data_IF_776714353023
#
_entry.id   IF_776714353023
#
_cell.length_a   1.000
_cell.length_b   1.000
_cell.length_c   1.000
_cell.angle_alpha   90.00
_cell.angle_beta   90.00
_cell.angle_gamma   90.00
#
_symmetry.space_group_name_H-M   'P 1'
#
loop_
_entity.id
_entity.type
_entity.pdbx_description
1 polymer ?
#
# COMPACT_ATOMS: atom_id res chain seq x y z
N UNK A 1 15.54 1.92 6.50
CA UNK A 1 14.10 1.72 5.57
C UNK A 1 13.26 2.57 5.65
N UNK A 2 13.44 3.64 4.94
CA UNK A 2 11.95 4.18 4.81
C UNK A 2 10.42 3.74 5.02
N UNK A 3 9.88 4.63 5.71
CA UNK A 3 8.28 3.66 6.12
C UNK A 3 7.58 4.16 4.46
N UNK A 4 7.54 3.10 4.12
CA UNK A 4 6.96 2.39 3.14
C UNK A 4 5.34 2.91 2.90
N UNK A 5 4.94 3.41 2.46
CA UNK A 5 3.40 4.29 1.90
C UNK A 5 2.76 3.25 1.32
N UNK A 6 1.87 2.48 1.93
CA UNK A 6 1.21 1.75 0.48
C UNK A 6 -0.13 2.55 0.47
N UNK A 7 -1.34 2.79 -0.48
CA UNK A 7 -2.57 3.39 -0.58
C UNK A 7 -3.07 2.05 0.30
N UNK A 8 -4.37 2.40 1.40
CA UNK A 8 -5.29 1.59 1.90
C UNK A 8 -6.28 0.50 1.04
N UNK A 9 -6.29 1.04 0.00
CA UNK A 9 -7.02 0.34 -1.13
C UNK A 9 -5.99 -0.94 -1.54
N UNK A 10 -4.86 -0.93 -1.19
CA UNK A 10 -4.11 -1.49 -2.16
C UNK A 10 -3.82 -2.70 -0.89
N UNK A 11 -3.57 -2.15 0.40
CA UNK A 11 -3.09 -2.79 1.44
C UNK A 11 -4.60 -4.16 1.66
N UNK A 12 -5.51 -3.20 1.73
CA UNK A 12 -7.25 -4.42 1.34
C UNK A 12 -7.20 -5.10 0.73
N UNK A 13 -7.01 -4.86 -0.68
CA UNK A 13 -6.66 -5.99 -1.35
C UNK A 13 -5.86 -7.10 -1.56
N UNK A 14 -4.41 -6.87 -0.96
CA UNK A 14 -3.77 -7.90 -0.62
C UNK A 14 -3.77 -8.46 0.87
N UNK A 15 -4.69 -8.22 1.73
CA UNK A 15 -5.54 -8.68 2.74
C UNK A 15 -6.20 -9.91 2.42
N UNK A 16 -7.12 -9.16 1.61
CA UNK A 16 -8.32 -10.07 0.67
C UNK A 16 -7.24 -11.68 0.06
N UNK A 17 -6.40 -10.73 -0.63
CA UNK A 17 -5.54 -11.92 -1.31
C UNK A 17 -4.73 -13.24 -0.55
N UNK A 18 -4.39 -12.66 0.60
CA UNK A 18 -3.76 -13.18 1.35
C UNK A 18 -4.52 -14.35 2.39
N UNK A 19 -5.86 -13.77 2.57
CA UNK A 19 -6.44 -14.63 3.61
C UNK A 19 -7.37 -15.44 2.74
N UNK A 20 -7.53 -15.38 1.57
CA UNK A 20 -7.92 -16.48 0.31
C UNK A 20 -7.07 -17.26 -0.04
N UNK A 21 -5.85 -17.41 -0.20
CA UNK A 21 -4.58 -17.95 -0.56
C UNK A 21 -4.26 -19.19 0.72
N UNK A 22 -4.15 -18.22 1.97
CA UNK A 22 -4.46 -19.17 3.15
C UNK A 22 -5.08 -19.98 3.31
N UNK A 23 -6.38 -19.52 3.44
CA UNK A 23 -7.51 -20.99 3.53
C UNK A 23 -7.60 -21.32 4.95
N UNK A 24 -7.09 -22.35 5.22
CA UNK A 24 -7.16 -23.53 6.65
C UNK A 24 -5.72 -23.20 6.90
N UNK A 25 -5.20 -22.77 6.89
CA UNK A 25 -3.64 -22.63 7.50
C UNK A 25 -3.89 -22.33 8.35
N UNK A 26 -3.20 -22.73 9.47
CA UNK A 26 -3.14 -22.89 10.96
C UNK A 26 -1.71 -22.59 11.66
N UNK A 27 -1.25 -21.65 12.61
CA UNK A 27 -0.32 -21.06 13.34
C UNK A 27 -0.67 -21.99 14.33
N UNK A 28 0.54 -22.52 14.92
CA UNK A 28 0.55 -23.27 16.19
C UNK A 28 1.32 -22.20 17.36
N UNK A 29 0.29 -21.96 18.68
CA UNK A 29 0.93 -20.63 19.58
C UNK A 29 1.69 -21.36 20.35
N UNK A 30 2.05 -22.74 20.39
CA UNK A 30 3.06 -23.51 21.61
C UNK A 30 4.50 -23.15 21.13
N UNK A 31 4.90 -23.35 22.13
CA UNK A 31 6.89 -23.23 22.21
C UNK A 31 7.25 -25.02 21.14
N UNK A 32 8.47 -24.71 20.79
CA UNK A 32 8.71 -25.71 19.87
C UNK A 32 8.42 -27.17 20.79
N UNK A 33 9.15 -26.70 21.71
CA UNK A 33 9.46 -28.15 23.10
C UNK A 33 7.87 -28.85 23.54
N UNK A 34 6.82 -28.32 23.15
CA UNK A 34 5.73 -29.00 23.31
C UNK A 34 5.92 -30.02 22.48
N UNK A 35 6.37 -30.05 21.36
CA UNK A 35 6.35 -31.06 20.06
C UNK A 35 7.13 -32.32 20.52
N UNK A 36 8.27 -32.07 21.18
CA UNK A 36 8.85 -33.16 21.79
C UNK A 36 8.41 -33.83 23.23
N UNK A 37 7.14 -33.64 23.21
CA UNK A 37 6.29 -34.05 25.02
C UNK A 37 4.79 -34.69 24.19
N UNK A 38 4.83 -34.94 23.28
CA UNK A 38 3.43 -34.85 22.67
C UNK A 38 1.96 -33.73 22.97
N UNK A 39 2.40 -33.06 23.85
CA UNK A 39 1.41 -32.33 24.69
C UNK A 39 0.50 -31.89 23.37
N UNK A 40 0.33 -31.35 22.42
CA UNK A 40 -0.39 -30.53 21.50
C UNK A 40 -1.85 -31.35 21.15
N UNK A 41 -2.52 -30.42 21.26
CA UNK A 41 -3.61 -30.56 20.78
C UNK A 41 -4.55 -29.23 19.56
N UNK A 42 -5.51 -30.10 19.10
CA UNK A 42 -6.40 -29.31 18.12
C UNK A 42 -6.60 -28.05 18.98
N UNK A 43 -6.76 -27.48 20.11
CA UNK A 43 -6.69 -26.30 20.22
C UNK A 43 -5.75 -25.50 20.42
N UNK A 44 -4.48 -25.49 20.55
CA UNK A 44 -3.52 -24.88 20.15
C UNK A 44 -3.10 -24.48 18.81
N UNK A 45 -3.44 -24.90 17.83
CA UNK A 45 -3.86 -24.53 16.76
C UNK A 45 -4.96 -23.12 16.36
N UNK A 46 -4.58 -22.48 15.63
CA UNK A 46 -5.60 -20.98 15.19
C UNK A 46 -5.21 -20.45 13.54
N UNK A 47 -6.49 -20.67 13.42
CA UNK A 47 -6.54 -20.33 11.91
C UNK A 47 -5.57 -19.10 11.37
N UNK A 48 -4.83 -18.87 10.82
CA UNK A 48 -4.11 -17.66 10.05
C UNK A 48 -4.94 -16.69 9.66
N UNK A 49 -6.22 -17.35 8.85
CA UNK A 49 -6.71 -16.21 8.12
C UNK A 49 -7.59 -15.40 9.00
N UNK A 50 -7.57 -15.86 10.15
CA UNK A 50 -8.70 -15.34 11.23
C UNK A 50 -7.94 -14.17 12.19
N UNK A 51 -6.68 -14.14 11.94
CA UNK A 51 -5.71 -13.42 12.86
C UNK A 51 -5.23 -12.11 11.90
N UNK A 52 -6.11 -11.16 12.22
CA UNK A 52 -6.31 -9.80 11.60
C UNK A 52 -4.27 -9.31 11.22
N UNK A 53 -4.00 -9.46 12.74
CA UNK A 53 -2.50 -8.71 12.81
C UNK A 53 -1.84 -10.49 11.79
N UNK A 54 -1.78 -11.20 11.82
CA UNK A 54 -1.21 -12.69 11.27
C UNK A 54 -1.16 -11.95 9.46
N UNK A 55 -2.45 -11.52 9.15
CA UNK A 55 -2.71 -11.50 7.62
C UNK A 55 -2.09 -9.95 7.60
N UNK A 56 -1.90 -8.99 8.25
CA UNK A 56 -1.63 -7.78 7.98
C UNK A 56 -0.02 -7.97 7.59
N UNK A 57 0.79 -8.65 8.75
CA UNK A 57 2.24 -8.84 8.54
C UNK A 57 2.60 -9.87 7.30
N UNK A 58 1.70 -10.16 6.90
CA UNK A 58 2.06 -11.36 5.36
C UNK A 58 1.60 -10.56 3.99
N UNK A 59 0.76 -8.98 4.51
CA UNK A 59 0.22 -8.31 3.28
C UNK A 59 1.53 -7.51 3.30
N UNK A 60 1.45 -6.79 3.87
CA UNK A 60 3.17 -5.90 3.96
C UNK A 60 4.05 -6.52 3.47
N UNK A 61 4.41 -7.57 4.04
CA UNK A 61 5.97 -8.48 3.46
C UNK A 61 5.72 -8.41 2.31
N UNK A 62 4.10 -9.28 1.37
CA UNK A 62 4.13 -9.23 0.03
C UNK A 62 3.91 -8.50 -0.75
N UNK A 63 3.76 -6.95 -0.23
CA UNK A 63 3.59 -5.42 -0.76
C UNK A 63 4.85 -5.39 -0.89
N UNK A 64 5.89 -5.17 -0.18
CA UNK A 64 7.16 -4.92 0.29
C UNK A 64 7.96 -6.06 -0.94
N UNK A 65 7.95 -6.99 -1.27
CA UNK A 65 8.53 -7.84 -2.15
C UNK A 65 8.13 -7.63 -3.50
N UNK A 66 6.72 -6.89 -3.81
CA UNK A 66 6.52 -6.77 -5.38
C UNK A 66 7.38 -5.48 -5.36
N UNK A 67 7.64 -4.57 -4.74
CA UNK A 67 8.61 -3.14 -5.64
C UNK A 67 7.45 -2.24 -5.52
N UNK A 68 6.60 -2.22 -6.15
CA UNK A 68 5.62 -1.11 -6.14
C UNK A 68 5.80 0.08 -5.70
N UNK A 69 6.48 0.13 -4.36
CA UNK A 69 6.81 1.32 -3.25
C UNK A 69 7.92 1.75 -4.24
N UNK A 70 9.19 0.96 -4.71
CA UNK A 70 10.32 1.62 -5.13
C UNK A 70 10.17 2.27 -6.72
N UNK A 71 9.16 1.69 -7.00
CA UNK A 71 8.52 2.33 -8.16
C UNK A 71 7.65 3.63 -7.99
N UNK A 72 6.99 3.96 -7.27
CA UNK A 72 6.16 5.18 -7.12
C UNK A 72 7.18 6.23 -6.15
N UNK A 73 8.51 5.82 -5.61
CA UNK A 73 9.46 6.51 -5.31
C UNK A 73 10.36 7.23 -6.29
N UNK A 74 10.55 6.05 -7.31
CA UNK A 74 11.30 6.71 -8.91
C UNK A 74 10.34 7.45 -9.63
N UNK A 75 9.46 7.38 -9.48
CA UNK A 75 8.32 8.57 -10.40
C UNK A 75 7.88 10.02 -9.70
N UNK A 76 7.96 9.79 -7.87
CA UNK A 76 8.18 10.53 -7.10
C UNK A 76 9.56 11.78 -7.31
N UNK A 77 10.69 11.49 -7.43
CA UNK A 77 11.99 11.69 -8.37
C UNK A 77 11.82 12.40 -8.82
N UNK A 78 11.51 11.60 -9.95
CA UNK A 78 11.12 12.15 -11.86
C UNK A 78 10.32 13.67 -11.77
N UNK A 79 8.96 13.34 -10.85
CA UNK A 79 8.74 14.88 -10.64
C UNK A 79 8.63 15.88 -10.19
N UNK A 80 9.82 15.69 -9.11
CA UNK A 80 10.55 16.84 -8.06
C UNK A 80 11.62 17.01 -9.30
N UNK A 81 12.35 16.38 -10.33
CA UNK A 81 13.64 16.53 -11.14
C UNK A 81 13.04 17.60 -11.80
N UNK A 82 11.49 17.81 -12.56
CA UNK A 82 10.62 18.28 -13.47
C UNK A 82 10.45 19.42 -13.24
N UNK A 83 9.61 19.36 -11.80
CA UNK A 83 9.28 21.04 -10.92
C UNK A 83 10.39 21.74 -10.50
N UNK A 84 11.78 21.01 -10.53
CA UNK A 84 13.20 21.72 -10.48
C UNK A 84 13.88 22.07 -11.83
N UNK A 85 12.73 21.54 -12.89
CA UNK A 85 13.43 22.16 -14.39
C UNK A 85 14.85 21.45 -14.63
N UNK A 86 15.43 20.47 -13.78
CA UNK A 86 16.56 19.79 -13.96
C UNK A 86 16.01 18.64 -15.71
N UNK A 87 14.77 18.19 -15.49
CA UNK A 87 14.64 17.50 -16.89
C UNK A 87 13.53 18.27 -17.68
N UNK A 88 12.87 18.04 -18.71
CA UNK A 88 12.05 18.51 -19.17
C UNK A 88 11.08 17.29 -19.95
N UNK A 89 9.85 17.47 -19.31
CA UNK A 89 9.31 16.46 -19.59
C UNK A 89 7.43 17.16 -20.77
N UNK A 90 7.31 16.06 -21.07
CA UNK A 90 5.79 16.84 -21.92
C UNK A 90 4.62 16.54 -20.54
N UNK A 91 3.58 17.43 -20.86
CA UNK A 91 2.88 18.33 -19.81
C UNK A 91 1.78 16.95 -19.42
N UNK A 92 1.55 16.21 -20.55
CA UNK A 92 0.84 14.98 -20.62
C UNK A 92 1.20 13.70 -19.83
N UNK A 93 2.62 13.86 -19.66
CA UNK A 93 3.51 12.88 -19.15
C UNK A 93 3.67 13.31 -17.30
N UNK A 94 4.00 14.58 -17.04
CA UNK A 94 3.82 14.83 -15.79
C UNK A 94 2.28 14.87 -15.27
N UNK A 95 1.10 14.76 -15.87
CA UNK A 95 -0.19 14.52 -15.13
C UNK A 95 -0.70 13.35 -15.13
N UNK A 96 -0.08 12.11 -16.07
CA UNK A 96 0.07 10.53 -16.15
C UNK A 96 1.11 10.88 -14.69
N UNK A 97 2.21 11.11 -14.57
CA UNK A 97 2.68 10.61 -13.20
C UNK A 97 2.62 10.71 -12.21
N UNK A 98 1.58 12.06 -11.84
CA UNK A 98 0.80 12.32 -10.64
C UNK A 98 -0.39 11.67 -10.25
N UNK A 99 -1.25 10.85 -11.80
CA UNK A 99 -2.29 10.06 -11.35
C UNK A 99 -1.64 8.75 -10.36
N UNK A 100 -0.11 8.88 -11.08
CA UNK A 100 0.01 7.35 -10.97
C UNK A 100 0.34 7.58 -9.23
N UNK A 101 0.75 8.30 -9.22
CA UNK A 101 1.29 8.73 -7.75
C UNK A 101 0.10 8.89 -6.22
N UNK A 102 -1.11 9.86 -7.23
CA UNK A 102 -2.26 9.77 -6.37
C UNK A 102 -3.16 7.77 -5.99
N UNK A 103 -2.48 7.74 -6.77
CA UNK A 103 -3.48 6.10 -7.07
C UNK A 103 -2.25 5.26 -5.98
N UNK A 104 -1.08 5.63 -6.01
CA UNK A 104 -0.08 4.73 -5.12
C UNK A 104 -0.55 4.92 -3.50
N UNK A 105 -1.17 6.42 -3.18
CA UNK A 105 -1.29 6.68 -2.27
C UNK A 105 0.01 7.75 -1.53
N UNK A 106 1.00 7.65 -2.39
CA UNK A 106 2.46 8.64 -2.20
C UNK A 106 2.09 10.31 -2.48
N UNK A 107 0.76 10.28 -2.92
CA UNK A 107 0.32 12.16 -3.22
C UNK A 107 -0.99 11.97 -3.23
N UNK A 108 -1.26 13.35 -2.28
CA UNK A 108 -2.72 13.77 -2.20
C UNK A 108 -3.24 14.14 -2.80
N UNK A 109 -5.14 13.40 -3.40
CA UNK A 109 -5.56 14.08 -4.11
C UNK A 109 -5.71 15.23 -4.60
N UNK A 110 -5.80 16.23 -6.33
CA UNK A 110 -6.05 17.41 -5.61
C UNK A 110 -7.11 18.08 -5.28
N UNK A 111 -7.11 19.18 -4.30
CA UNK A 111 -8.47 19.62 -3.70
C UNK A 111 -9.55 20.09 -4.82
N UNK A 112 -10.70 19.96 -4.26
CA UNK A 112 -11.46 20.56 -5.89
C UNK A 112 -11.08 21.82 -6.09
N UNK A 113 -11.09 22.55 -7.39
CA UNK A 113 -10.87 23.73 -7.81
C UNK A 113 -12.15 24.17 -8.03
N UNK A 114 -12.10 25.71 -6.71
CA UNK A 114 -13.51 26.30 -6.96
C UNK A 114 -13.44 27.09 -8.17
N UNK A 115 -14.26 27.33 -8.53
CA UNK A 115 -14.77 28.17 -9.87
C UNK A 115 -15.26 29.44 -9.02
N UNK A 116 -14.53 30.51 -9.37
CA UNK A 116 -14.96 31.79 -8.77
C UNK A 116 -15.45 32.55 -10.30
N UNK A 117 -16.79 32.59 -9.88
CA UNK A 117 -17.44 33.64 -10.85
C UNK A 117 -16.99 35.16 -11.14
N UNK A 118 -15.89 35.55 -11.73
CA UNK A 118 -16.03 37.32 -11.92
C UNK A 118 -17.18 37.64 -12.37
N UNK A 119 -18.16 37.98 -11.74
CA UNK A 119 -19.30 38.89 -12.17
C UNK A 119 -18.82 40.36 -12.51
N UNK A 120 -18.40 40.70 -13.61
CA UNK A 120 -18.14 42.26 -13.72
C UNK A 120 -19.09 43.28 -13.11
N UNK A 121 -19.09 43.75 -11.78
CA UNK A 121 -19.87 44.68 -11.27
C UNK A 121 -19.65 45.99 -11.54
N UNK A 122 -20.09 46.71 -12.67
CA UNK A 122 -20.16 48.29 -12.76
C UNK A 122 -19.38 49.15 -13.34
N UNK A 123 -19.27 49.29 -14.35
CA UNK A 123 -19.77 51.26 -15.00
C UNK A 123 -21.12 51.25 -15.61
#
# INVERSE_FOLDING_TARGET
MNEIKYADKQLEAVRGAVTEALGDARDCLRVWSAWSYGTMGSDDFYLVAEDAARVDEIALAALDASGIADMAEVLELLAAEADAGTVMIPSALRLTIDAALIKAGSKAAPTAVRHVTIGGQGM
#
